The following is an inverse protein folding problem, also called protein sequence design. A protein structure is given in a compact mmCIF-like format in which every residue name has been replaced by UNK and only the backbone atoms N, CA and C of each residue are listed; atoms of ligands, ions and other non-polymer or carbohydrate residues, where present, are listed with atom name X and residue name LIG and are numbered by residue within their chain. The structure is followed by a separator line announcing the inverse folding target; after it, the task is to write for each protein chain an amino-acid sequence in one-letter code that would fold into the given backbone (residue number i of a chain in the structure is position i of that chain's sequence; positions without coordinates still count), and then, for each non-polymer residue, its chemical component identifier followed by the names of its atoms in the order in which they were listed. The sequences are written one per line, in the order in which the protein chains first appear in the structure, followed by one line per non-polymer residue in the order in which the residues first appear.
data_IF_896315265666
#
_entry.id   IF_896315265666
#
_cell.length_a   1.000
_cell.length_b   1.000
_cell.length_c   1.000
_cell.angle_alpha   90.00
_cell.angle_beta   90.00
_cell.angle_gamma   90.00
#
_symmetry.space_group_name_H-M   'P 1'
#
loop_
_entity.id
_entity.type
_entity.pdbx_description
1 polymer ?
#
# COMPACT_ATOMS: atom_id res chain seq x y z
N UNK A 1 12.93 -6.22 -7.01
CA UNK A 1 13.05 -5.87 -8.00
C UNK A 1 11.95 -5.51 -9.36
N UNK A 2 11.37 -7.19 -9.32
CA UNK A 2 10.78 -6.96 -10.34
C UNK A 2 9.33 -6.02 -10.38
N UNK A 3 8.39 -6.09 -9.10
CA UNK A 3 7.30 -5.04 -8.57
C UNK A 3 8.05 -3.97 -8.33
N UNK A 4 8.79 -3.61 -7.71
CA UNK A 4 9.20 -2.56 -7.62
C UNK A 4 9.68 -1.78 -8.74
N UNK A 5 10.49 -2.03 -9.55
CA UNK A 5 10.59 -1.20 -10.77
C UNK A 5 9.37 -0.87 -11.39
N UNK A 6 8.85 -1.79 -11.66
CA UNK A 6 7.55 -1.60 -12.38
C UNK A 6 6.26 -0.37 -11.48
N UNK A 7 6.66 -0.50 -9.90
CA UNK A 7 5.78 0.22 -9.24
C UNK A 7 6.22 1.76 -9.52
N UNK A 8 7.69 1.96 -9.31
CA UNK A 8 8.14 3.48 -9.67
C UNK A 8 7.92 3.72 -11.49
N UNK A 9 8.33 2.79 -12.32
CA UNK A 9 7.50 3.30 -13.86
C UNK A 9 6.14 3.81 -13.56
N UNK A 10 5.20 3.13 -12.80
CA UNK A 10 3.54 3.77 -12.87
C UNK A 10 3.37 4.91 -12.13
N UNK A 11 4.27 5.16 -11.02
CA UNK A 11 4.39 6.22 -10.71
C UNK A 11 4.83 7.15 -11.44
N UNK A 12 5.82 7.20 -12.24
CA UNK A 12 6.61 8.15 -13.04
C UNK A 12 5.25 8.13 -14.36
N UNK A 13 4.81 7.43 -14.81
CA UNK A 13 3.31 7.85 -15.54
C UNK A 13 2.66 8.54 -15.32
N UNK A 14 2.10 8.32 -14.39
CA UNK A 14 1.19 8.92 -13.17
C UNK A 14 1.38 10.30 -13.17
N UNK A 15 2.66 10.85 -12.95
CA UNK A 15 3.26 12.16 -12.76
C UNK A 15 4.06 12.11 -11.40
N UNK A 16 3.63 11.41 -10.45
CA UNK A 16 4.16 11.30 -9.08
C UNK A 16 5.79 10.82 -8.85
N UNK A 17 6.22 10.55 -9.91
CA UNK A 17 7.62 10.60 -10.31
C UNK A 17 8.32 11.41 -11.16
N UNK A 18 9.34 11.21 -10.76
CA UNK A 18 10.51 11.60 -12.51
C UNK A 18 10.55 11.28 -13.93
N UNK A 19 10.08 12.05 -14.53
CA UNK A 19 9.53 11.45 -16.14
C UNK A 19 10.65 11.07 -16.47
N UNK A 20 12.32 10.85 -16.41
CA UNK A 20 12.83 9.91 -16.87
C UNK A 20 12.92 8.40 -16.18
N UNK A 21 11.86 8.07 -15.26
CA UNK A 21 11.88 6.53 -14.87
C UNK A 21 10.56 5.91 -15.85
N UNK A 22 10.11 6.66 -16.89
CA UNK A 22 9.36 6.31 -17.53
C UNK A 22 9.73 5.48 -18.91
N UNK A 23 10.68 5.41 -19.05
CA UNK A 23 11.74 4.57 -20.15
C UNK A 23 10.94 2.97 -19.88
N UNK A 24 10.78 2.67 -21.24
CA UNK A 24 10.40 0.73 -20.68
C UNK A 24 11.61 0.81 -22.85
N UNK A 25 11.96 -0.50 -22.25
CA UNK A 25 13.07 -0.90 -23.45
C UNK A 25 12.13 -1.96 -24.26
N UNK A 26 12.39 -2.12 -25.75
CA UNK A 26 12.05 -2.64 -26.56
C UNK A 26 11.29 -4.29 -25.78
N UNK A 27 11.69 -4.76 -25.44
CA UNK A 27 11.23 -6.11 -24.22
C UNK A 27 10.17 -5.84 -23.32
N UNK A 28 9.45 -4.24 -23.06
CA UNK A 28 8.74 -4.05 -22.34
C UNK A 28 8.99 -3.65 -20.97
N UNK A 29 10.93 -3.80 -20.64
CA UNK A 29 11.73 -3.96 -19.58
C UNK A 29 11.56 -1.86 -19.19
N UNK A 30 10.94 -1.56 -17.85
CA UNK A 30 11.59 -0.70 -17.13
C UNK A 30 12.81 -0.06 -16.70
N UNK A 31 14.32 -0.28 -17.66
CA UNK A 31 15.54 -0.34 -17.40
C UNK A 31 15.94 0.63 -16.70
N UNK A 32 15.53 1.82 -16.52
CA UNK A 32 16.05 3.30 -15.55
C UNK A 32 15.27 2.84 -14.08
N UNK A 33 14.35 2.24 -14.30
CA UNK A 33 13.97 1.69 -12.84
C UNK A 33 14.30 0.84 -12.51
N UNK A 34 14.52 -0.48 -12.89
CA UNK A 34 15.33 -1.58 -12.50
C UNK A 34 16.88 -1.39 -12.00
N UNK A 35 17.32 -0.19 -12.69
CA UNK A 35 18.91 -0.20 -11.92
C UNK A 35 18.56 0.33 -10.69
N UNK A 36 17.89 1.61 -10.28
CA UNK A 36 17.44 1.36 -9.35
C UNK A 36 17.65 0.45 -8.16
N UNK A 37 16.90 0.06 -8.77
CA UNK A 37 16.32 -1.47 -7.86
C UNK A 37 17.35 -2.17 -7.21
N UNK A 38 18.63 -2.55 -8.81
CA UNK A 38 19.47 -3.33 -8.46
C UNK A 38 20.46 -2.79 -7.56
N UNK A 39 20.38 -1.54 -7.59
CA UNK A 39 21.63 -0.35 -6.46
C UNK A 39 21.19 -1.13 -5.27
N UNK A 40 19.87 -0.61 -4.46
CA UNK A 40 19.00 -1.52 -3.88
C UNK A 40 19.10 -2.97 -3.07
N UNK A 41 19.38 -3.91 -3.87
CA UNK A 41 20.01 -4.94 -4.13
C UNK A 41 21.38 -5.44 -3.63
N UNK A 42 21.89 -4.48 -3.97
CA UNK A 42 23.87 -4.40 -4.04
C UNK A 42 23.81 -3.94 -1.89
N UNK A 43 22.74 -3.02 -1.58
CA UNK A 43 23.24 -3.55 0.05
C UNK A 43 23.57 -4.84 0.57
N UNK A 44 22.85 -5.80 0.12
CA UNK A 44 23.35 -7.46 0.27
C UNK A 44 24.25 -7.75 0.40
N UNK A 45 25.58 -6.86 0.34
CA UNK A 45 27.02 -6.73 0.14
C UNK A 45 27.11 -6.89 1.66
N UNK A 46 26.48 -5.58 2.59
CA UNK A 46 26.27 -5.43 3.90
C UNK A 46 26.63 -6.72 4.97
N UNK A 47 26.50 -8.08 3.94
CA UNK A 47 26.51 -9.01 5.13
C UNK A 47 27.75 -10.06 4.63
N UNK A 48 28.94 -8.94 4.20
CA UNK A 48 30.51 -9.26 4.63
C UNK A 48 30.90 -8.67 5.62
N UNK A 49 30.39 -7.58 5.93
CA UNK A 49 31.02 -6.48 7.07
C UNK A 49 30.88 -6.73 8.48
N UNK A 50 31.94 -5.98 9.36
CA UNK A 50 31.86 -6.60 10.54
C UNK A 50 31.23 -6.11 11.63
N UNK A 51 30.31 -5.30 11.40
CA UNK A 51 28.98 -4.90 11.91
C UNK A 51 27.71 -5.14 11.54
N UNK A 52 27.16 -6.33 10.24
CA UNK A 52 26.34 -6.38 9.52
C UNK A 52 25.06 -6.67 10.39
N UNK A 53 24.81 -7.03 11.79
CA UNK A 53 24.24 -7.04 12.53
C UNK A 53 23.74 -5.79 12.79
N UNK A 54 24.30 -4.64 13.23
CA UNK A 54 23.84 -3.61 13.55
C UNK A 54 22.69 -3.03 12.32
N UNK A 55 23.23 -2.98 11.05
CA UNK A 55 22.94 -2.55 9.46
C UNK A 55 22.20 -3.04 9.16
N UNK A 56 21.57 -4.56 9.51
CA UNK A 56 20.66 -5.12 9.30
C UNK A 56 19.38 -5.04 9.99
N UNK A 57 19.56 -4.96 11.34
CA UNK A 57 18.95 -4.64 12.17
C UNK A 57 18.19 -3.07 11.68
N UNK A 58 18.74 -2.22 11.39
CA UNK A 58 18.64 -1.04 10.52
C UNK A 58 17.60 -1.19 9.40
N UNK A 59 17.75 -1.81 8.67
CA UNK A 59 17.35 -2.46 7.40
C UNK A 59 16.16 -2.91 7.53
N UNK A 60 15.78 -3.66 8.89
CA UNK A 60 14.28 -4.76 9.10
C UNK A 60 13.88 -3.58 9.61
N UNK A 61 13.56 -3.03 10.63
CA UNK A 61 13.43 -2.01 11.48
C UNK A 61 12.78 -0.52 10.53
N UNK A 62 13.25 0.02 9.26
CA UNK A 62 13.08 0.46 7.81
C UNK A 62 12.04 -0.05 7.10
N UNK A 63 12.17 -1.43 6.94
CA UNK A 63 11.00 -1.93 6.05
C UNK A 63 9.71 -2.12 6.74
N UNK A 64 10.08 -2.92 8.07
CA UNK A 64 8.69 -2.91 9.06
C UNK A 64 7.83 -1.95 9.23
N UNK A 65 8.65 -0.74 9.69
CA UNK A 65 7.58 0.05 10.11
C UNK A 65 7.66 1.07 8.34
N UNK A 66 7.83 0.62 7.52
CA UNK A 66 7.14 1.56 6.46
C UNK A 66 5.78 0.53 6.03
N UNK A 67 5.65 -0.81 6.21
CA UNK A 67 4.75 -1.50 6.28
C UNK A 67 3.56 -1.25 6.72
N UNK A 68 3.87 -0.65 8.04
CA UNK A 68 2.75 -0.54 9.31
C UNK A 68 2.10 1.52 8.62
N UNK A 69 2.76 1.56 8.03
CA UNK A 69 2.65 3.22 7.32
C UNK A 69 1.51 3.12 6.27
N UNK A 70 2.22 2.18 5.57
CA UNK A 70 1.21 2.01 3.85
C UNK A 70 0.36 1.73 3.83
N UNK A 71 -0.04 0.52 5.07
CA UNK A 71 -1.46 -0.08 5.44
C UNK A 71 -2.63 0.67 5.72
N UNK A 72 -2.30 1.78 6.73
CA UNK A 72 -3.54 2.82 7.12
C UNK A 72 -4.03 3.92 5.72
N UNK A 73 -2.58 4.31 4.98
CA UNK A 73 -2.56 4.69 3.57
C UNK A 73 -3.63 4.26 2.91
N UNK A 74 -3.22 3.07 2.43
CA UNK A 74 -3.78 1.78 1.34
C UNK A 74 -5.69 1.93 2.13
N UNK A 75 -5.97 1.50 3.67
CA UNK A 75 -7.29 2.05 3.95
C UNK A 75 -8.33 3.56 4.07
N UNK A 76 -6.96 4.19 4.09
CA UNK A 76 -7.38 5.30 3.18
C UNK A 76 -8.18 5.83 2.06
N UNK A 77 -7.20 5.22 1.18
CA UNK A 77 -7.55 5.15 -0.42
C UNK A 77 -8.99 4.56 -0.51
N UNK A 78 -8.96 3.66 0.22
CA UNK A 78 -9.93 2.56 -0.17
C UNK A 78 -11.60 3.18 0.06
N UNK A 79 -11.55 3.70 1.75
CA UNK A 79 -12.31 4.20 1.88
C UNK A 79 -13.14 5.89 1.63
N UNK A 80 -11.93 6.36 0.66
CA UNK A 80 -12.31 7.76 -0.43
C UNK A 80 -12.65 7.10 -1.55
N UNK A 81 -12.28 5.73 -2.21
CA UNK A 81 -12.76 5.40 -3.07
C UNK A 81 -14.30 4.89 -2.89
N UNK A 82 -14.75 4.29 -1.80
CA UNK A 82 -15.87 4.15 -1.89
C UNK A 82 -16.90 5.05 -1.38
N UNK A 83 -16.21 6.52 -0.74
CA UNK A 83 -17.24 7.56 -0.91
C UNK A 83 -17.08 8.36 -2.31
N UNK A 84 -16.49 8.41 -3.22
CA UNK A 84 -16.24 8.71 -4.67
C UNK A 84 -17.80 7.64 -5.36
N UNK A 85 -17.37 6.39 -5.37
CA UNK A 85 -18.66 5.80 -5.82
C UNK A 85 -19.90 6.06 -5.48
N UNK A 86 -20.15 6.31 -4.02
CA UNK A 86 -21.23 6.59 -3.65
C UNK A 86 -21.78 8.05 -4.35
N UNK A 87 -21.44 9.05 -4.52
CA UNK A 87 -21.47 10.09 -5.09
C UNK A 87 -21.54 10.10 -6.79
N UNK A 88 -20.98 9.29 -7.14
CA UNK A 88 -21.15 8.82 -8.43
C UNK A 88 -22.61 7.65 -8.88
N UNK A 89 -23.25 7.43 -7.90
CA UNK A 89 -24.43 6.58 -7.76
C UNK A 89 -23.93 5.01 -8.69
N UNK A 90 -22.92 4.76 -8.60
CA UNK A 90 -22.12 3.63 -9.12
C UNK A 90 -22.44 2.78 -8.11
N UNK A 91 -23.25 1.49 -8.30
CA UNK A 91 -23.76 0.78 -7.44
C UNK A 91 -22.64 -0.44 -7.46
N UNK A 92 -22.29 -1.25 -6.39
CA UNK A 92 -21.79 -1.88 -6.14
C UNK A 92 -21.31 -3.31 -6.92
N UNK A 93 -22.60 -3.76 -7.15
CA UNK A 93 -22.89 -4.87 -7.79
C UNK A 93 -21.85 -4.35 -9.44
N UNK A 94 -21.50 -3.12 -10.04
CA UNK A 94 -21.31 -3.38 -11.03
C UNK A 94 -19.53 -3.67 -10.89
N UNK A 95 -18.79 -3.77 -9.83
CA UNK A 95 -17.43 -4.22 -9.59
C UNK A 95 -17.53 -5.78 -9.73
N UNK A 96 -16.16 -6.27 -10.37
CA UNK A 96 -15.99 -7.51 -10.40
C UNK A 96 -15.61 -7.92 -9.12
N UNK A 97 -15.06 -7.11 -8.09
CA UNK A 97 -14.99 -7.80 -6.75
C UNK A 97 -15.23 -6.98 -5.61
N UNK A 98 -16.47 -6.81 -4.46
CA UNK A 98 -16.40 -6.48 -3.36
C UNK A 98 -15.92 -7.33 -2.06
N UNK A 99 -15.08 -6.23 -0.93
CA UNK A 99 -14.04 -6.22 -0.19
C UNK A 99 -15.24 -7.16 1.19
N UNK A 100 -14.86 -8.44 1.04
CA UNK A 100 -15.70 -9.05 2.05
C UNK A 100 -16.26 -8.69 3.80
N UNK A 101 -15.18 -7.76 4.05
CA UNK A 101 -15.62 -6.81 5.40
C UNK A 101 -15.69 -5.71 4.52
N UNK A 102 -16.11 -4.81 3.79
CA UNK A 102 -16.12 -3.74 3.34
C UNK A 102 -15.59 -2.52 4.33
N UNK A 103 -16.39 -1.67 4.70
CA UNK A 103 -15.67 -0.28 4.66
C UNK A 103 -14.93 -0.31 6.41
N UNK A 104 -16.03 -1.48 7.09
CA UNK A 104 -15.90 -1.71 8.65
C UNK A 104 -14.18 -2.10 8.95
N UNK A 105 -14.10 -3.10 7.86
CA UNK A 105 -12.96 -3.66 7.91
C UNK A 105 -11.01 -2.73 7.74
N UNK A 106 -11.55 -1.58 6.79
CA UNK A 106 -10.40 -0.62 7.00
C UNK A 106 -10.26 0.80 7.51
N UNK A 107 -11.79 0.51 8.38
CA UNK A 107 -11.95 1.64 9.73
C UNK A 107 -10.68 0.73 11.07
N UNK A 108 -11.19 -0.69 11.10
CA UNK A 108 -10.53 -1.54 11.90
C UNK A 108 -8.57 -1.55 11.59
N UNK A 109 -8.28 -1.88 10.40
CA UNK A 109 -6.93 -1.37 10.37
C UNK A 109 -6.24 -0.39 10.29
N UNK A 110 -6.75 0.79 9.91
CA UNK A 110 -6.11 2.10 10.86
C UNK A 110 -6.22 2.52 11.85
N UNK A 111 -7.38 1.67 12.59
CA UNK A 111 -6.98 1.85 14.13
C UNK A 111 -6.20 1.15 14.86
N UNK A 112 -5.93 -0.11 14.24
CA UNK A 112 -4.65 -1.02 14.97
C UNK A 112 -3.36 -0.23 14.86
N UNK A 113 -3.38 -0.29 13.15
CA UNK A 113 -2.22 0.01 12.60
C UNK A 113 -1.41 1.52 13.42
N UNK A 114 -2.35 2.20 13.45
CA UNK A 114 -2.45 3.22 14.34
C UNK A 114 -1.78 3.62 16.25
N UNK A 115 -2.79 2.07 16.55
CA UNK A 115 -1.95 1.78 17.90
C UNK A 115 -0.39 0.90 17.61
N UNK A 116 -0.36 0.32 16.73
CA UNK A 116 0.99 -0.23 16.43
C UNK A 116 1.87 0.99 16.56
N UNK A 117 1.41 1.73 15.63
CA UNK A 117 2.58 3.18 15.64
C UNK A 117 3.28 3.39 16.85
N UNK A 118 2.02 4.12 17.77
CA UNK A 118 2.16 4.58 19.22
C UNK A 118 2.77 3.87 19.72
N UNK A 119 2.72 2.12 19.80
CA UNK A 119 3.73 1.57 20.88
C UNK A 119 4.81 1.34 19.95
N UNK A 120 5.29 1.31 19.05
CA UNK A 120 6.54 1.50 18.26
C UNK A 120 7.26 2.39 18.58
N UNK A 121 6.76 3.82 18.85
CA UNK A 121 7.03 4.99 19.19
C UNK A 121 7.61 4.70 20.50
N UNK A 122 6.46 4.73 21.57
CA UNK A 122 7.42 4.24 22.95
C UNK A 122 8.50 3.10 23.30
N UNK A 123 8.32 2.22 22.58
CA UNK A 123 9.77 1.17 22.09
C UNK A 123 10.99 1.52 21.72
N UNK A 124 10.93 2.47 21.10
CA UNK A 124 11.63 2.94 20.56
C UNK A 124 12.50 4.15 21.12
N UNK A 125 11.49 5.31 22.24
CA UNK A 125 12.09 5.96 22.69
C UNK A 125 12.60 5.41 24.49
N UNK A 126 12.04 4.55 24.94
CA UNK A 126 12.04 3.95 26.24
C UNK A 126 12.51 2.12 25.82
N UNK A 127 13.39 2.11 25.25
CA UNK A 127 13.88 0.64 25.40
C UNK A 127 14.09 -0.48 26.92
N UNK A 128 14.50 0.59 27.51
CA UNK A 128 14.04 0.03 28.95
C UNK A 128 13.74 1.08 30.06
N UNK A 129 12.94 1.96 29.50
CA UNK A 129 12.78 3.16 30.62
C UNK A 129 13.62 4.07 30.98
N UNK A 130 14.59 4.09 30.24
CA UNK A 130 16.01 5.38 29.89
C UNK A 130 15.57 5.74 28.76
N UNK A 131 15.42 7.22 27.80
CA UNK A 131 15.99 7.57 26.82
C UNK A 131 17.27 7.57 26.20
N UNK A 132 16.80 6.72 25.24
CA UNK A 132 18.20 6.45 24.20
C UNK A 132 17.72 6.84 22.81
N UNK A 133 18.09 7.92 22.36
CA UNK A 133 18.42 8.69 21.31
C UNK A 133 19.19 7.53 20.29
N UNK A 134 20.00 6.53 20.47
CA UNK A 134 20.45 5.57 19.14
C UNK A 134 19.41 4.76 18.52
N UNK A 135 18.80 4.14 20.08
CA UNK A 135 17.37 3.41 19.65
C UNK A 135 16.76 3.98 19.04
N UNK A 136 15.98 4.83 19.23
CA UNK A 136 15.18 5.62 18.75
C UNK A 136 15.47 5.85 17.26
N UNK A 137 16.98 6.37 16.64
CA UNK A 137 17.07 6.37 15.40
C UNK A 137 17.27 4.98 15.03
N UNK A 138 17.25 3.99 15.27
CA UNK A 138 18.16 2.91 14.91
C UNK A 138 16.18 2.25 14.96
N UNK A 139 15.29 2.56 15.35
CA UNK A 139 14.08 1.78 15.12
C UNK A 139 13.06 2.51 14.61
N UNK A 140 13.05 3.57 14.60
CA UNK A 140 11.86 5.34 14.58
C UNK A 140 12.47 6.12 12.96
N UNK A 141 13.27 5.22 12.53
CA UNK A 141 14.28 6.57 11.38
C UNK A 141 12.98 6.46 10.39
N UNK A 142 12.08 5.45 9.84
CA UNK A 142 11.55 5.49 9.13
C UNK A 142 10.47 6.44 8.85
N UNK A 143 9.79 6.68 10.00
CA UNK A 143 8.79 7.83 9.99
C UNK A 143 9.37 9.37 9.78
N UNK A 144 10.08 9.37 10.34
CA UNK A 144 10.99 10.84 9.83
C UNK A 144 11.34 11.09 8.39
N UNK A 145 11.78 9.84 8.07
CA UNK A 145 12.33 9.79 6.51
C UNK A 145 11.22 9.66 5.45
N UNK A 146 9.75 9.17 6.24
CA UNK A 146 8.86 8.89 5.05
C UNK A 146 8.03 10.39 4.58
N UNK A 147 8.34 11.02 6.39
CA UNK A 147 8.04 12.51 6.15
C UNK A 147 8.49 13.49 5.49
N UNK A 148 9.92 13.54 5.52
CA UNK A 148 10.77 14.21 4.50
C UNK A 148 11.03 13.80 3.33
N UNK A 149 10.29 12.95 2.47
CA UNK A 149 10.08 12.12 1.22
C UNK A 149 8.44 12.64 0.82
N UNK A 150 7.56 12.39 1.28
CA UNK A 150 6.18 13.35 1.77
C UNK A 150 6.21 14.81 1.40
N UNK A 151 6.96 16.10 2.52
CA UNK A 151 7.30 17.04 2.01
C UNK A 151 7.42 17.13 0.48
N UNK A 152 9.10 16.39 0.67
CA UNK A 152 9.96 16.52 -0.94
C UNK A 152 9.05 16.63 -1.94
N UNK A 153 8.05 15.48 -1.64
CA UNK A 153 7.48 15.19 -2.96
C UNK A 153 6.48 16.25 -3.38
N UNK A 154 5.89 17.42 -2.07
CA UNK A 154 4.92 17.91 -1.94
C UNK A 154 5.56 18.99 -2.44
N UNK A 155 6.50 19.58 -2.38
CA UNK A 155 7.49 20.22 -2.86
C UNK A 155 7.34 20.78 -4.33
N UNK A 156 7.85 19.50 -4.88
CA UNK A 156 8.15 19.01 -6.04
C UNK A 156 6.78 19.34 -7.16
N UNK A 157 5.81 18.91 -6.63
CA UNK A 157 4.29 18.95 -7.11
C UNK A 157 3.58 20.19 -7.05
N UNK A 158 4.53 20.93 -6.09
CA UNK A 158 4.02 22.33 -5.99
C UNK A 158 2.53 22.53 -5.16
N UNK A 159 1.95 21.08 -4.91
CA UNK A 159 0.26 21.66 -4.43
C UNK A 159 0.28 21.49 -3.04
N UNK A 160 0.63 22.33 -3.04
CA UNK A 160 0.79 22.72 -1.22
C UNK A 160 -0.87 23.19 -0.49
N UNK A 161 -1.70 23.62 -1.91
CA UNK A 161 -3.13 24.40 -1.63
C UNK A 161 -4.13 22.95 -1.46
N UNK A 162 -3.42 21.57 -1.83
CA UNK A 162 -4.51 20.43 -2.43
C UNK A 162 -4.08 19.53 -1.26
N UNK A 163 -4.31 19.55 0.09
CA UNK A 163 -3.90 18.29 0.86
C UNK A 163 -4.51 16.83 0.87
N UNK A 164 -5.88 17.18 -0.13
CA UNK A 164 -6.72 16.23 -0.98
C UNK A 164 -7.90 16.82 -1.18
N UNK A 165 -7.62 15.44 -2.64
CA UNK A 165 -8.34 15.83 -3.73
C UNK A 165 -9.49 15.77 -3.38
N UNK A 166 -10.57 16.56 -3.56
CA UNK A 166 -12.34 16.43 -3.27
C UNK A 166 -12.86 15.11 -3.83
N UNK A 167 -13.59 14.16 -3.27
CA UNK A 167 -14.81 13.49 -3.43
C UNK A 167 -14.77 13.17 -5.13
N UNK A 168 -15.33 14.76 -4.90
CA UNK A 168 -16.29 14.56 -6.49
C UNK A 168 -15.04 14.89 -7.73
N UNK A 169 -13.94 15.18 -7.21
CA UNK A 169 -12.80 15.47 -8.16
C UNK A 169 -12.25 13.74 -8.37
N UNK A 170 -12.39 12.72 -8.17
CA UNK A 170 -12.00 11.57 -7.86
C UNK A 170 -12.16 11.11 -9.12
N UNK A 171 -11.31 10.52 -9.82
CA UNK A 171 -11.19 10.13 -11.42
C UNK A 171 -11.29 8.52 -10.86
N UNK A 172 -12.38 7.69 -11.04
CA UNK A 172 -13.08 6.56 -11.15
C UNK A 172 -13.14 5.94 -12.25
N UNK A 173 -13.10 6.64 -13.17
CA UNK A 173 -13.54 6.18 -14.68
C UNK A 173 -12.65 5.98 -15.44
N UNK A 174 -11.31 6.30 -15.77
CA UNK A 174 -10.35 6.41 -16.36
C UNK A 174 -9.84 4.83 -15.87
N UNK A 175 -9.57 3.94 -17.26
CA UNK A 175 -8.70 2.79 -17.18
C UNK A 175 -9.65 1.81 -16.50
N UNK A 176 -11.16 1.95 -15.80
CA UNK A 176 -12.23 1.03 -15.41
C UNK A 176 -12.69 0.00 -16.30
N UNK A 177 -11.91 -1.31 -16.25
CA UNK A 177 -12.71 -2.45 -16.82
C UNK A 177 -14.36 -2.90 -16.60
N UNK A 178 -15.37 -2.80 -17.20
CA UNK A 178 -16.59 -3.02 -17.18
C UNK A 178 -16.71 -4.31 -17.61
N UNK A 179 -17.31 -4.76 -16.46
CA UNK A 179 -17.23 -6.45 -15.87
C UNK A 179 -18.97 -6.82 -17.02
N UNK A 180 -19.27 -7.58 -18.22
CA UNK A 180 -20.14 -7.97 -18.60
C UNK A 180 -21.30 -8.18 -17.33
N UNK A 181 -22.68 -7.83 -17.27
CA UNK A 181 -23.52 -7.53 -16.03
C UNK A 181 -24.17 -9.08 -15.73
N UNK A 182 -23.82 -9.71 -16.92
CA UNK A 182 -24.41 -11.58 -17.20
C UNK A 182 -23.36 -12.17 -16.56
N UNK A 183 -22.30 -11.73 -16.63
CA UNK A 183 -20.68 -12.48 -16.16
C UNK A 183 -21.07 -12.70 -14.90
N UNK A 184 -21.34 -11.28 -13.74
CA UNK A 184 -21.33 -10.95 -12.77
C UNK A 184 -22.29 -11.62 -11.75
N UNK A 185 -23.46 -11.91 -12.88
CA UNK A 185 -24.97 -12.78 -12.28
C UNK A 185 -24.69 -14.23 -12.03
N UNK A 186 -23.78 -14.71 -13.06
CA UNK A 186 -23.27 -16.46 -13.17
C UNK A 186 -22.37 -16.33 -11.85
N UNK A 187 -21.54 -15.25 -11.68
CA UNK A 187 -20.24 -15.85 -10.63
C UNK A 187 -21.76 -15.83 -9.75
N UNK A 188 -21.68 -14.34 -9.32
CA UNK A 188 -23.02 -14.68 -7.97
C UNK A 188 -23.65 -15.94 -7.63
N UNK A 189 -24.58 -16.10 -8.51
CA UNK A 189 -25.41 -17.59 -8.60
C UNK A 189 -24.99 -18.69 -8.43
N UNK A 190 -23.45 -18.89 -8.95
CA UNK A 190 -22.05 -20.27 -8.78
C UNK A 190 -21.95 -20.43 -7.25
N UNK A 191 -21.87 -18.89 -7.02
CA UNK A 191 -21.39 -18.92 -5.81
C UNK A 191 -22.64 -19.23 -4.83
N UNK A 192 -23.64 -19.03 -4.80
CA UNK A 192 -24.88 -18.69 -4.15
C UNK A 192 -25.43 -20.60 -3.77
N UNK A 193 -25.10 -21.08 -5.32
CA UNK A 193 -25.39 -22.80 -5.04
C UNK A 193 -23.74 -23.62 -4.38
N UNK A 194 -23.36 -23.13 -4.67
CA UNK A 194 -21.87 -23.09 -3.74
C UNK A 194 -22.25 -23.64 -2.48
N UNK A 195 -22.52 -22.36 -1.50
CA UNK A 195 -23.17 -21.99 -0.41
C UNK A 195 -23.98 -22.72 0.62
N UNK A 196 -24.75 -22.79 -0.87
CA UNK A 196 -26.35 -23.83 -0.25
C UNK A 196 -26.31 -25.23 -0.21
N UNK A 197 -24.81 -25.93 -1.57
CA UNK A 197 -24.49 -26.76 -1.12
C UNK A 197 -23.27 -27.51 0.33
N UNK A 198 -22.95 -26.03 0.45
CA UNK A 198 -22.06 -26.50 1.27
C UNK A 198 -22.12 -26.85 2.78
N UNK A 199 -22.14 -27.17 3.76
CA UNK A 199 -22.33 -28.47 4.99
C UNK A 199 -21.79 -27.23 5.75
N UNK A 200 -22.52 -26.91 6.99
CA UNK A 200 -22.71 -25.76 7.95
C UNK A 200 -21.14 -25.16 8.00
N UNK A 201 -20.46 -26.16 8.38
CA UNK A 201 -18.55 -25.88 9.11
C UNK A 201 -17.89 -25.76 7.74
N UNK A 202 -18.10 -25.60 6.49
CA UNK A 202 -17.27 -25.99 5.82
C UNK A 202 -17.55 -24.29 5.02
N UNK A 203 -18.96 -24.01 5.34
CA UNK A 203 -19.78 -22.21 4.85
C UNK A 203 -18.68 -21.11 5.18
N UNK A 204 -17.51 -21.36 5.94
CA UNK A 204 -16.81 -20.13 6.06
C UNK A 204 -15.47 -20.08 5.12
N UNK A 205 -15.26 -21.47 4.99
CA UNK A 205 -14.48 -22.04 4.10
C UNK A 205 -14.71 -21.79 2.47
N UNK A 206 -15.83 -22.21 2.47
CA UNK A 206 -16.51 -21.55 1.01
C UNK A 206 -16.75 -20.41 0.69
N UNK A 207 -17.04 -19.35 1.56
CA UNK A 207 -17.12 -17.82 1.75
C UNK A 207 -15.44 -17.22 1.52
N UNK A 208 -14.59 -17.93 2.30
CA UNK A 208 -13.31 -17.05 2.09
C UNK A 208 -12.48 -17.64 0.64
N UNK A 209 -12.61 -18.59 0.12
CA UNK A 209 -11.58 -18.98 -0.67
C UNK A 209 -12.52 -19.19 -2.17
N UNK A 210 -13.93 -19.01 -2.55
CA UNK A 210 -14.40 -18.44 -3.22
C UNK A 210 -15.26 -17.18 -3.65
#
# INVERSE_FOLDING_TARGET
MYSSARLLRSLAVQGYAPKWFDYTDKAGRPLRAWLITILAGAFAFIATYNRQDVVFNWLLSIVALSIVIVWPCLCICHLRWRAALKHHNIPLETLGFVSYTGEIGSYYSILINGLILIGQFWVALFPEGKPDVNNFFQNYLTVPFTLVCYIGHKLWTRSWNKFYIKTEDIDIFTGRTIVDAEVLQLDREEKQQKMAVAKWWNKPWVWFFN
#
